data_IF_529327027340
#
_entry.id   IF_529327027340
#
_cell.length_a   1.000
_cell.length_b   1.000
_cell.length_c   1.000
_cell.angle_alpha   90.00
_cell.angle_beta   90.00
_cell.angle_gamma   90.00
#
_symmetry.space_group_name_H-M   'P 1'
#
loop_
_entity.id
_entity.type
_entity.pdbx_description
1 polymer ?
#
# COMPACT_ATOMS: atom_id res chain seq x y z
N UNK A 1 56.08 -33.09 -4.07
CA UNK A 1 56.19 -34.72 -4.20
C UNK A 1 54.70 -35.17 -4.14
N UNK A 2 54.93 -35.81 -5.46
CA UNK A 2 53.58 -36.77 -5.45
C UNK A 2 51.92 -36.45 -5.40
N UNK A 3 51.50 -36.24 -6.61
CA UNK A 3 49.77 -36.83 -7.02
C UNK A 3 50.21 -37.64 -6.73
N UNK A 4 48.45 -38.24 -7.26
CA UNK A 4 47.78 -39.47 -7.20
C UNK A 4 46.35 -39.40 -7.27
N UNK A 5 46.28 -39.00 -8.72
CA UNK A 5 45.03 -38.80 -9.56
C UNK A 5 44.39 -40.51 -9.72
N UNK A 6 43.25 -40.97 -9.15
CA UNK A 6 42.67 -42.06 -10.19
C UNK A 6 41.41 -41.48 -11.15
N UNK A 7 41.79 -42.09 -11.95
CA UNK A 7 40.63 -42.47 -13.32
C UNK A 7 39.59 -43.38 -13.40
N UNK A 8 38.57 -42.55 -13.11
CA UNK A 8 36.91 -43.38 -13.24
C UNK A 8 36.86 -43.79 -14.77
N UNK A 9 36.85 -45.21 -14.91
CA UNK A 9 36.11 -46.27 -15.99
C UNK A 9 34.95 -45.78 -16.22
N UNK A 10 34.33 -45.24 -17.46
CA UNK A 10 33.19 -45.41 -18.11
C UNK A 10 33.28 -46.75 -18.51
N UNK A 11 32.07 -47.53 -18.69
CA UNK A 11 31.92 -49.14 -18.87
C UNK A 11 30.69 -48.67 -20.31
N UNK A 12 30.82 -48.61 -21.07
CA UNK A 12 29.64 -48.98 -22.19
C UNK A 12 29.45 -50.51 -22.48
N UNK A 13 27.69 -50.52 -22.55
CA UNK A 13 27.27 -51.61 -22.99
C UNK A 13 26.11 -51.13 -23.73
N UNK A 14 26.19 -50.82 -25.04
CA UNK A 14 25.14 -50.61 -25.91
C UNK A 14 24.53 -52.43 -26.18
N UNK A 15 23.00 -52.08 -25.86
CA UNK A 15 22.25 -52.91 -26.41
C UNK A 15 21.39 -52.61 -27.35
N UNK A 16 21.59 -52.96 -28.57
CA UNK A 16 20.86 -52.49 -30.01
C UNK A 16 19.43 -53.30 -30.39
N UNK A 17 18.67 -51.83 -29.39
CA UNK A 17 16.87 -53.18 -30.30
C UNK A 17 16.28 -52.26 -31.13
N UNK A 18 16.18 -53.29 -31.70
CA UNK A 18 15.40 -52.94 -33.68
C UNK A 18 14.14 -52.85 -33.25
N UNK A 19 13.65 -51.63 -33.35
CA UNK A 19 11.82 -50.95 -33.24
C UNK A 19 11.93 -50.52 -34.85
N UNK A 20 10.48 -51.72 -35.20
CA UNK A 20 10.15 -51.84 -36.78
C UNK A 20 8.95 -50.35 -36.64
N UNK A 21 9.85 -49.40 -37.19
CA UNK A 21 8.79 -48.15 -38.41
C UNK A 21 7.59 -48.25 -38.30
N UNK A 22 6.39 -48.61 -37.83
CA UNK A 22 5.03 -48.52 -38.61
C UNK A 22 4.35 -46.90 -38.56
N UNK A 23 4.49 -46.30 -39.94
CA UNK A 23 3.90 -44.85 -39.46
C UNK A 23 2.52 -45.10 -39.42
N UNK A 24 1.86 -44.67 -38.64
CA UNK A 24 0.68 -44.33 -38.15
C UNK A 24 0.77 -42.76 -38.33
N UNK A 25 0.36 -42.24 -39.04
CA UNK A 25 -0.08 -40.82 -39.54
C UNK A 25 -1.75 -40.35 -39.01
N UNK A 26 -1.15 -40.23 -37.49
CA UNK A 26 -2.30 -39.24 -36.48
C UNK A 26 -2.37 -38.25 -36.77
N UNK A 27 -3.11 -37.54 -38.14
CA UNK A 27 -3.23 -35.96 -37.97
C UNK A 27 -3.73 -35.52 -36.72
N UNK A 28 -2.76 -34.93 -35.84
CA UNK A 28 -3.49 -34.21 -34.44
C UNK A 28 -3.55 -32.58 -35.13
N UNK A 29 -5.16 -32.65 -35.28
CA UNK A 29 -5.16 -31.07 -35.96
C UNK A 29 -4.84 -30.05 -34.64
N UNK A 30 -3.73 -29.66 -34.69
CA UNK A 30 -3.16 -28.32 -33.31
C UNK A 30 -4.40 -27.48 -33.33
N UNK A 31 -4.83 -27.99 -32.31
CA UNK A 31 -5.62 -26.61 -31.75
C UNK A 31 -4.77 -25.56 -31.72
N UNK A 32 -4.21 -24.58 -32.63
CA UNK A 32 -3.98 -23.35 -32.14
C UNK A 32 -4.40 -22.67 -30.99
N UNK A 33 -3.96 -22.45 -29.63
CA UNK A 33 -4.33 -22.26 -28.51
C UNK A 33 -4.12 -20.50 -28.92
N UNK A 34 -5.19 -20.04 -29.42
CA UNK A 34 -5.02 -18.56 -29.61
C UNK A 34 -4.68 -17.89 -28.07
N UNK A 35 -3.71 -17.30 -28.02
CA UNK A 35 -2.97 -16.59 -27.36
C UNK A 35 -3.87 -15.30 -26.99
N UNK A 36 -4.52 -15.31 -25.92
CA UNK A 36 -5.44 -13.93 -25.44
C UNK A 36 -4.60 -13.00 -26.25
N UNK A 37 -5.11 -12.52 -27.10
CA UNK A 37 -3.98 -10.85 -28.03
C UNK A 37 -4.21 -10.29 -26.59
N UNK A 38 -3.38 -9.85 -26.29
CA UNK A 38 -2.63 -8.97 -25.06
C UNK A 38 -4.13 -7.31 -25.15
N UNK A 39 -5.16 -7.36 -24.79
CA UNK A 39 -5.79 -6.30 -24.46
C UNK A 39 -5.26 -5.33 -25.12
N UNK A 40 -5.56 -4.76 -26.02
CA UNK A 40 -5.20 -3.53 -27.03
C UNK A 40 -5.60 -2.04 -26.61
N UNK A 41 -6.63 -2.31 -25.31
CA UNK A 41 -7.49 -1.19 -25.28
C UNK A 41 -6.85 -1.09 -23.89
N UNK A 42 -5.88 0.03 -23.61
CA UNK A 42 -5.88 0.68 -22.32
C UNK A 42 -7.01 1.17 -21.49
N UNK A 43 -7.53 1.07 -20.63
CA UNK A 43 -8.10 1.42 -19.59
C UNK A 43 -8.25 2.98 -19.46
N UNK A 44 -7.18 3.24 -19.26
CA UNK A 44 -6.75 5.12 -19.21
C UNK A 44 -7.09 6.03 -20.06
N UNK A 45 -7.79 5.03 -21.38
CA UNK A 45 -7.43 5.76 -22.72
C UNK A 45 -9.46 6.13 -22.52
N UNK A 46 -9.96 5.49 -22.13
CA UNK A 46 -11.72 5.51 -21.62
C UNK A 46 -11.42 6.31 -20.44
N UNK A 47 -12.40 7.19 -21.10
CA UNK A 47 -12.34 8.88 -20.63
C UNK A 47 -13.43 8.57 -19.50
N UNK A 48 -13.52 7.37 -18.65
CA UNK A 48 -14.03 7.51 -17.64
C UNK A 48 -15.67 7.60 -17.44
N UNK A 49 -16.17 8.20 -18.96
CA UNK A 49 -17.45 8.20 -19.16
C UNK A 49 -19.29 7.28 -18.31
N UNK A 50 -18.26 6.02 -18.38
CA UNK A 50 -18.88 4.89 -17.67
C UNK A 50 -19.54 4.80 -15.81
N UNK A 51 -18.07 6.03 -15.61
CA UNK A 51 -18.02 5.67 -13.78
C UNK A 51 -18.98 6.65 -13.66
N UNK A 52 -19.86 6.38 -12.74
CA UNK A 52 -20.85 7.22 -11.72
C UNK A 52 -20.27 7.52 -10.61
N UNK A 53 -20.73 8.17 -9.63
CA UNK A 53 -20.64 8.60 -8.33
C UNK A 53 -20.88 7.91 -7.36
N UNK A 54 -20.18 7.54 -6.46
CA UNK A 54 -20.71 6.78 -5.63
C UNK A 54 -21.88 7.45 -4.94
N UNK A 55 -22.97 6.58 -4.42
CA UNK A 55 -24.64 6.84 -4.08
C UNK A 55 -25.13 6.43 -2.75
N UNK A 56 -24.00 5.72 -2.17
CA UNK A 56 -24.63 4.20 -1.85
C UNK A 56 -25.55 5.80 -0.47
N UNK A 57 -26.74 5.32 0.23
CA UNK A 57 -27.28 6.36 1.35
C UNK A 57 -27.48 5.82 2.91
N UNK A 58 -25.74 5.28 2.97
CA UNK A 58 -25.06 5.36 3.93
C UNK A 58 -25.38 6.25 4.99
N UNK A 59 -25.21 6.41 6.33
CA UNK A 59 -24.81 6.82 7.44
C UNK A 59 -23.30 7.79 7.20
N UNK A 60 -23.41 8.95 6.41
CA UNK A 60 -22.11 9.82 6.18
C UNK A 60 -20.76 10.24 7.80
N UNK A 61 -19.69 9.60 7.70
CA UNK A 61 -19.14 10.04 8.90
C UNK A 61 -18.48 11.54 8.63
N UNK A 62 -18.82 12.14 9.74
CA UNK A 62 -17.73 13.62 9.39
C UNK A 62 -16.77 13.98 8.68
N UNK A 63 -16.62 14.98 7.97
CA UNK A 63 -15.70 15.31 7.06
C UNK A 63 -14.61 15.93 7.91
N UNK A 64 -13.28 15.13 7.40
CA UNK A 64 -12.06 15.49 8.11
C UNK A 64 -11.57 16.31 7.02
N UNK A 65 -10.81 17.34 7.59
CA UNK A 65 -10.25 18.62 7.00
C UNK A 65 -8.39 18.34 7.74
N UNK A 66 -7.80 19.46 7.24
CA UNK A 66 -6.55 20.05 7.59
C UNK A 66 -6.78 21.83 8.37
N UNK A 67 -6.20 21.32 9.30
CA UNK A 67 -5.69 22.81 9.87
C UNK A 67 -4.21 22.97 10.07
N UNK A 68 -3.58 23.67 9.46
CA UNK A 68 -2.54 23.52 10.25
C UNK A 68 -1.45 22.52 10.02
N UNK A 69 -1.39 21.68 11.11
CA UNK A 69 -0.44 20.28 11.07
C UNK A 69 -1.59 19.21 11.60
N UNK A 70 -2.75 19.71 11.68
CA UNK A 70 -3.91 18.31 12.46
C UNK A 70 -4.65 18.60 11.79
N UNK A 71 -5.24 17.49 11.43
CA UNK A 71 -6.28 16.36 10.90
C UNK A 71 -7.52 17.12 12.19
N UNK A 72 -8.76 18.17 11.81
CA UNK A 72 -9.84 18.51 12.28
C UNK A 72 -11.13 17.44 11.93
N UNK A 73 -11.92 17.13 12.66
CA UNK A 73 -13.26 17.11 12.62
C UNK A 73 -14.22 18.55 12.41
N UNK A 74 -15.13 18.75 12.14
CA UNK A 74 -16.50 19.87 11.61
C UNK A 74 -16.48 20.41 12.92
N UNK A 75 -16.08 20.35 14.00
CA UNK A 75 -15.94 20.99 14.97
C UNK A 75 -14.67 21.68 15.81
N UNK A 76 -13.88 21.51 14.60
CA UNK A 76 -12.30 22.04 14.87
C UNK A 76 -11.44 21.05 16.16
N UNK A 77 -11.97 20.10 16.39
CA UNK A 77 -11.37 19.24 17.46
C UNK A 77 -10.10 18.19 16.40
N UNK A 78 -9.13 18.35 17.12
CA UNK A 78 -8.23 17.28 16.31
C UNK A 78 -8.51 15.82 16.41
N UNK A 79 -8.20 15.29 15.51
CA UNK A 79 -8.31 13.77 14.86
C UNK A 79 -7.13 12.94 14.95
N UNK A 80 -6.63 12.37 15.64
CA UNK A 80 -5.32 11.03 15.78
C UNK A 80 -6.30 10.09 14.99
N UNK A 81 -5.81 9.66 14.38
CA UNK A 81 -5.62 8.39 13.35
C UNK A 81 -4.92 7.17 14.06
N UNK A 82 -5.77 6.45 14.32
CA UNK A 82 -5.14 4.77 14.63
C UNK A 82 -5.43 3.57 13.57
N UNK A 83 -4.95 3.07 13.15
CA UNK A 83 -5.48 2.04 12.09
C UNK A 83 -4.69 1.01 11.51
N UNK A 84 -5.07 0.34 10.53
CA UNK A 84 -4.23 -0.98 10.03
C UNK A 84 -4.47 -1.09 8.31
N UNK A 85 -3.74 -1.69 8.02
CA UNK A 85 -3.68 -1.62 6.92
C UNK A 85 -4.57 -3.38 6.34
N UNK A 86 -4.93 -3.45 5.62
CA UNK A 86 -5.46 -4.98 4.83
C UNK A 86 -4.87 -4.94 3.91
N UNK A 87 -4.90 -6.68 2.89
CA UNK A 87 -4.43 -6.48 2.04
C UNK A 87 -5.21 -6.40 0.38
N UNK A 88 -5.16 -5.99 -0.44
CA UNK A 88 -5.89 -5.71 -1.84
C UNK A 88 -6.79 -6.77 -2.03
N UNK A 89 -7.81 -5.74 -2.34
CA UNK A 89 -9.27 -6.00 -2.24
C UNK A 89 -9.28 -7.36 -3.21
N UNK A 90 -8.75 -7.35 -4.35
CA UNK A 90 -8.81 -8.46 -5.68
C UNK A 90 -8.48 -9.81 -4.85
N UNK A 91 -6.69 -9.49 -4.10
CA UNK A 91 -6.29 -10.70 -3.43
C UNK A 91 -7.38 -11.24 -2.66
N UNK A 92 -7.91 -10.91 -1.48
CA UNK A 92 -8.86 -11.04 -0.62
C UNK A 92 -10.35 -11.78 -1.33
N UNK A 93 -10.52 -10.90 -2.63
CA UNK A 93 -12.03 -11.30 -3.06
C UNK A 93 -11.63 -13.02 -4.02
N UNK A 94 -10.27 -13.35 -4.33
CA UNK A 94 -10.08 -14.35 -5.05
C UNK A 94 -9.57 -15.40 -4.20
N UNK A 95 -9.28 -14.80 -2.79
CA UNK A 95 -9.16 -15.86 -1.78
C UNK A 95 -10.57 -16.18 -0.85
N UNK A 96 -11.57 -15.45 -1.40
CA UNK A 96 -12.86 -15.98 -0.69
C UNK A 96 -13.05 -15.23 0.63
N UNK A 97 -12.10 -14.35 1.18
CA UNK A 97 -12.22 -12.94 2.07
C UNK A 97 -12.47 -12.00 1.91
N UNK A 98 -12.97 -11.56 0.55
CA UNK A 98 -13.59 -10.14 0.82
C UNK A 98 -14.64 -9.96 1.06
N UNK A 99 -15.73 -9.80 2.45
CA UNK A 99 -16.73 -9.87 2.91
C UNK A 99 -16.80 -8.85 3.97
N UNK A 100 -18.12 -8.98 4.30
CA UNK A 100 -18.11 -7.79 5.82
C UNK A 100 -17.45 -8.58 7.29
N UNK A 101 -17.36 -9.87 6.85
CA UNK A 101 -17.07 -10.50 8.29
C UNK A 101 -15.36 -9.85 8.34
N UNK A 102 -14.51 -9.37 7.17
CA UNK A 102 -13.33 -9.18 7.77
C UNK A 102 -13.00 -7.92 8.34
N UNK A 103 -14.26 -7.12 7.44
CA UNK A 103 -14.15 -5.49 8.16
C UNK A 103 -14.92 -5.56 9.45
N UNK A 104 -15.45 -6.52 10.05
CA UNK A 104 -15.71 -6.75 11.33
C UNK A 104 -14.82 -7.14 12.50
N UNK A 105 -13.91 -7.66 12.25
CA UNK A 105 -12.38 -8.22 12.42
C UNK A 105 -11.73 -6.97 12.54
N UNK A 106 -11.56 -6.39 11.46
CA UNK A 106 -10.82 -4.79 11.66
C UNK A 106 -11.16 -3.89 12.71
N UNK A 107 -12.46 -3.88 12.84
CA UNK A 107 -12.95 -3.30 13.57
C UNK A 107 -12.72 -3.55 14.96
N UNK A 108 -12.97 -4.83 15.04
CA UNK A 108 -12.61 -5.31 16.74
C UNK A 108 -11.23 -5.43 17.04
N UNK A 109 -10.46 -5.08 15.84
CA UNK A 109 -8.73 -4.55 16.27
C UNK A 109 -8.61 -3.06 17.12
N UNK A 110 -10.03 -2.27 17.12
CA UNK A 110 -9.77 -0.71 17.52
C UNK A 110 -9.42 0.07 16.39
N UNK A 111 -9.93 -0.04 15.23
CA UNK A 111 -9.32 0.42 13.82
C UNK A 111 -10.24 1.54 13.62
N UNK A 112 -9.60 3.13 13.80
CA UNK A 112 -10.36 4.16 13.67
C UNK A 112 -10.47 4.69 11.78
N UNK A 113 -9.67 3.88 11.02
CA UNK A 113 -9.20 3.83 9.78
C UNK A 113 -8.98 2.74 8.84
N UNK A 114 -9.38 2.38 8.06
CA UNK A 114 -8.61 1.08 7.41
C UNK A 114 -7.71 1.36 5.90
N UNK A 115 -6.90 0.97 6.08
CA UNK A 115 -5.72 1.58 4.35
C UNK A 115 -6.53 0.33 3.74
N UNK A 116 -6.71 0.50 2.03
CA UNK A 116 -6.76 -0.50 1.74
C UNK A 116 -5.95 0.05 0.12
N UNK A 117 -5.00 -1.02 -0.27
CA UNK A 117 -4.00 -0.38 -0.95
C UNK A 117 -4.56 -1.43 -2.80
N UNK A 118 -4.52 -0.87 -3.16
CA UNK A 118 -5.21 -0.77 -4.94
C UNK A 118 -3.77 -1.28 -5.72
N UNK A 119 -3.45 -2.18 -5.93
CA UNK A 119 -2.06 -2.75 -6.96
C UNK A 119 -2.63 -2.22 -8.53
N UNK A 120 -1.63 -1.95 -8.95
CA UNK A 120 -1.94 -1.73 -10.31
C UNK A 120 -2.48 -2.44 -11.41
N UNK A 121 -1.84 -3.59 -11.38
CA UNK A 121 -2.24 -4.87 -12.00
C UNK A 121 -4.05 -5.49 -11.69
N UNK A 122 -3.99 -5.47 -10.38
CA UNK A 122 -5.24 -5.97 -9.89
C UNK A 122 -6.36 -4.88 -10.42
N UNK A 123 -6.06 -3.80 -10.26
CA UNK A 123 -6.80 -2.55 -10.98
C UNK A 123 -6.75 -2.90 -12.26
N UNK A 124 -5.82 -2.91 -13.58
CA UNK A 124 -6.20 -3.03 -14.80
C UNK A 124 -6.74 -4.54 -14.93
N UNK A 125 -6.71 -5.93 -14.48
CA UNK A 125 -7.12 -6.80 -14.92
C UNK A 125 -8.53 -7.21 -14.74
N UNK A 126 -9.09 -6.41 -13.29
CA UNK A 126 -10.57 -6.48 -13.28
C UNK A 126 -11.02 -5.35 -14.09
N UNK A 127 -10.35 -4.75 -14.43
CA UNK A 127 -11.27 -3.20 -14.69
C UNK A 127 -11.36 -2.09 -13.90
N UNK A 128 -11.69 -0.51 -14.12
CA UNK A 128 -11.80 0.09 -12.98
C UNK A 128 -13.50 0.22 -12.89
N UNK A 129 -14.12 -0.64 -13.22
CA UNK A 129 -15.87 -0.65 -13.06
C UNK A 129 -16.22 -1.81 -12.48
N UNK A 130 -15.29 -2.60 -12.58
CA UNK A 130 -15.34 -4.14 -11.61
C UNK A 130 -14.70 -3.75 -10.45
N UNK A 131 -13.20 -3.30 -10.61
CA UNK A 131 -12.74 -3.19 -9.10
C UNK A 131 -13.21 -1.96 -8.17
N UNK A 132 -14.10 -1.15 -8.43
CA UNK A 132 -14.87 0.27 -8.09
C UNK A 132 -16.22 -0.72 -7.44
N UNK A 133 -16.77 -1.73 -7.79
CA UNK A 133 -17.75 -2.97 -6.87
C UNK A 133 -17.09 -3.23 -5.26
N UNK A 134 -15.63 -3.02 -5.64
CA UNK A 134 -15.14 -4.10 -4.44
C UNK A 134 -14.76 -2.58 -3.48
N UNK A 135 -14.08 -1.68 -3.81
CA UNK A 135 -14.30 -0.21 -2.79
C UNK A 135 -15.59 0.09 -2.35
N UNK A 136 -16.97 -0.15 -3.62
CA UNK A 136 -18.00 0.44 -3.15
C UNK A 136 -18.41 0.23 -1.61
N UNK A 137 -18.41 -1.71 -1.67
CA UNK A 137 -18.50 -2.79 -0.68
C UNK A 137 -17.47 -1.93 0.69
N UNK A 138 -16.03 -1.85 0.35
CA UNK A 138 -15.31 -1.67 1.70
C UNK A 138 -15.66 -0.52 2.27
N UNK A 139 -16.40 0.62 1.13
CA UNK A 139 -16.40 1.74 2.13
C UNK A 139 -17.66 1.77 2.94
N UNK A 140 -18.94 1.32 2.52
CA UNK A 140 -20.17 0.60 2.61
C UNK A 140 -19.68 0.41 4.48
N UNK A 141 -19.23 -0.85 4.43
CA UNK A 141 -18.91 -1.84 5.34
C UNK A 141 -18.00 -0.75 6.46
N UNK A 142 -16.93 -0.20 5.80
CA UNK A 142 -16.40 0.79 6.67
C UNK A 142 -16.87 1.78 7.42
N UNK A 143 -18.13 2.55 6.51
CA UNK A 143 -19.22 3.57 7.23
C UNK A 143 -20.01 3.36 8.37
N UNK A 144 -20.43 1.91 7.80
CA UNK A 144 -21.41 1.28 9.16
C UNK A 144 -20.59 0.87 10.37
N UNK A 145 -19.50 0.56 10.36
CA UNK A 145 -18.32 0.28 11.44
C UNK A 145 -18.12 1.58 11.86
N UNK A 146 -18.14 2.43 11.31
CA UNK A 146 -17.33 3.73 11.71
C UNK A 146 -15.89 4.28 11.77
N UNK A 147 -15.63 3.32 10.64
CA UNK A 147 -14.43 3.74 10.20
C UNK A 147 -13.96 4.28 9.14
N UNK A 148 -13.20 4.93 8.90
CA UNK A 148 -12.35 6.30 7.52
C UNK A 148 -11.80 5.33 6.64
N UNK A 149 -11.40 5.36 5.53
CA UNK A 149 -11.17 4.53 4.10
C UNK A 149 -9.94 5.70 3.91
N UNK A 150 -8.81 5.23 3.89
CA UNK A 150 -7.48 5.73 3.06
C UNK A 150 -7.70 4.48 1.94
N UNK A 151 -7.73 4.98 0.65
CA UNK A 151 -7.34 4.25 -0.90
C UNK A 151 -5.88 4.77 -1.22
N UNK A 152 -5.06 3.44 -1.18
CA UNK A 152 -3.85 3.73 -1.82
C UNK A 152 -3.19 3.80 -3.18
N UNK A 153 -2.70 3.79 -4.00
CA UNK A 153 -2.49 3.61 -5.21
C UNK A 153 -0.89 2.88 -4.65
N UNK A 154 -0.99 1.36 -4.96
CA UNK A 154 -0.18 0.87 -4.24
C UNK A 154 1.05 0.34 -5.33
N UNK A 155 1.69 1.47 -5.77
CA UNK A 155 2.89 1.08 -6.70
C UNK A 155 4.47 1.07 -5.66
N UNK A 156 5.20 0.62 -6.40
CA UNK A 156 6.52 0.79 -5.50
C UNK A 156 7.65 0.93 -6.80
N UNK A 157 7.78 1.81 -6.95
CA UNK A 157 9.41 2.06 -7.81
C UNK A 157 9.28 3.71 -8.34
N UNK A 158 9.78 3.91 -9.35
CA UNK A 158 9.88 4.95 -10.03
C UNK A 158 8.79 5.56 -11.29
N UNK A 159 7.84 6.13 -11.40
CA UNK A 159 7.41 7.21 -12.24
C UNK A 159 7.75 7.51 -13.25
N UNK A 160 9.26 8.10 -13.19
CA UNK A 160 9.79 8.91 -14.16
C UNK A 160 10.70 8.02 -14.88
N UNK A 161 11.26 6.81 -14.31
CA UNK A 161 12.06 6.28 -15.53
C UNK A 161 11.07 5.10 -15.91
N UNK A 162 9.66 5.09 -15.06
CA UNK A 162 9.00 3.67 -15.71
C UNK A 162 9.82 2.38 -15.10
N UNK A 163 10.64 2.21 -13.92
CA UNK A 163 11.10 1.16 -13.90
C UNK A 163 9.97 0.63 -12.23
N UNK A 164 9.78 -0.36 -11.76
CA UNK A 164 8.94 -0.55 -10.70
C UNK A 164 10.11 -2.15 -10.01
N UNK A 165 9.21 -2.23 -8.46
CA UNK A 165 10.15 -3.13 -8.14
C UNK A 165 9.61 -4.93 -8.29
N UNK A 166 8.29 -4.81 -8.79
CA UNK A 166 7.72 -6.01 -9.20
C UNK A 166 6.82 -6.02 -10.01
N UNK A 167 6.29 -6.71 -11.24
CA UNK A 167 5.46 -6.15 -12.27
C UNK A 167 4.15 -6.23 -11.50
N UNK A 168 3.70 -6.49 -10.52
CA UNK A 168 2.56 -5.97 -9.33
C UNK A 168 2.01 -4.11 -9.47
N UNK A 169 3.18 -4.21 -9.27
CA UNK A 169 3.46 -2.43 -9.09
C UNK A 169 3.30 -1.36 -10.52
N UNK A 170 3.94 -2.50 -11.71
CA UNK A 170 4.33 -1.90 -12.44
C UNK A 170 2.83 -0.54 -12.95
N UNK A 171 3.38 0.60 -13.22
CA UNK A 171 2.24 2.05 -13.65
C UNK A 171 2.91 2.51 -14.93
N UNK A 172 2.18 3.94 -14.99
CA UNK A 172 2.24 5.06 -15.93
C UNK A 172 1.97 6.18 -15.50
N UNK A 173 2.79 7.39 -15.29
CA UNK A 173 2.28 8.57 -15.23
C UNK A 173 0.41 8.95 -15.53
N UNK A 174 0.39 8.56 -16.80
CA UNK A 174 -0.85 8.53 -17.16
C UNK A 174 -2.30 7.52 -16.30
N UNK A 175 -1.32 6.53 -16.63
CA UNK A 175 -2.27 5.45 -15.70
C UNK A 175 -2.60 6.03 -13.95
N UNK A 176 -1.80 6.50 -13.55
CA UNK A 176 -1.81 7.36 -12.11
C UNK A 176 -2.62 8.14 -12.25
N UNK A 177 -2.87 9.11 -13.34
CA UNK A 177 -3.19 10.44 -13.14
C UNK A 177 -5.03 9.85 -13.31
N UNK A 178 -4.99 9.37 -14.43
CA UNK A 178 -6.59 8.47 -14.83
C UNK A 178 -7.14 7.51 -13.23
N UNK A 179 -6.57 6.80 -12.52
CA UNK A 179 -6.57 6.22 -11.44
C UNK A 179 -7.17 7.65 -10.51
N UNK A 180 -6.32 8.41 -10.14
CA UNK A 180 -6.76 9.46 -9.40
C UNK A 180 -8.09 10.39 -9.64
N UNK A 181 -8.40 11.02 -10.84
CA UNK A 181 -9.13 11.47 -11.91
C UNK A 181 -10.80 10.47 -11.64
N UNK A 182 -10.34 9.00 -11.54
CA UNK A 182 -11.75 7.72 -11.55
C UNK A 182 -12.10 8.09 -9.68
N UNK A 183 -11.04 7.65 -8.91
CA UNK A 183 -11.28 7.88 -7.87
C UNK A 183 -11.89 9.48 -7.17
N UNK A 184 -11.76 10.36 -7.94
CA UNK A 184 -11.49 11.72 -6.90
C UNK A 184 -13.31 11.38 -7.64
N UNK A 185 -13.63 11.23 -8.37
CA UNK A 185 -15.24 11.56 -9.41
C UNK A 185 -15.95 10.68 -8.73
N UNK A 186 -15.43 9.69 -8.17
CA UNK A 186 -16.21 8.25 -8.11
C UNK A 186 -16.85 8.86 -6.27
N UNK A 187 -16.12 9.16 -5.81
CA UNK A 187 -15.61 9.31 -4.44
C UNK A 187 -15.98 10.73 -3.83
N UNK A 188 -16.10 11.69 -4.47
CA UNK A 188 -16.30 13.17 -4.41
C UNK A 188 -17.13 13.43 -3.07
N UNK A 189 -18.51 12.88 -3.16
CA UNK A 189 -19.34 13.10 -1.79
C UNK A 189 -19.44 12.28 -0.74
N UNK A 190 -18.12 11.14 -0.62
CA UNK A 190 -18.00 10.20 0.35
C UNK A 190 -16.85 11.03 1.62
N UNK A 191 -17.65 11.05 2.62
CA UNK A 191 -16.63 11.33 3.76
C UNK A 191 -15.98 10.15 4.51
N UNK A 192 -16.34 9.26 3.95
CA UNK A 192 -15.87 8.09 4.69
C UNK A 192 -14.53 7.54 4.15
N UNK A 193 -14.01 7.73 3.22
CA UNK A 193 -13.00 8.37 2.18
C UNK A 193 -12.29 9.36 2.57
N UNK A 194 -11.26 9.51 3.65
CA UNK A 194 -10.72 10.41 4.27
C UNK A 194 -9.32 11.08 3.64
N UNK A 195 -8.77 9.59 3.32
CA UNK A 195 -7.68 9.90 2.48
C UNK A 195 -7.37 9.35 1.14
N UNK A 196 -6.28 9.82 0.56
CA UNK A 196 -6.35 9.45 -0.94
C UNK A 196 -4.61 9.46 -0.85
N UNK A 197 -3.79 8.25 -0.68
CA UNK A 197 -2.44 8.26 -0.79
C UNK A 197 -2.04 7.87 -2.20
N UNK A 198 -1.49 9.09 -2.42
CA UNK A 198 -1.33 8.99 -4.13
C UNK A 198 -0.32 8.11 -5.02
N UNK A 199 0.63 7.86 -3.74
CA UNK A 199 1.48 6.51 -4.45
C UNK A 199 2.11 6.19 -3.05
N UNK A 200 2.15 4.56 -3.01
CA UNK A 200 2.85 3.64 -1.58
C UNK A 200 4.34 4.24 -1.58
N UNK A 201 5.07 3.66 -2.21
CA UNK A 201 6.40 3.84 -2.11
C UNK A 201 7.78 4.34 -3.09
N UNK A 202 7.63 5.63 -3.17
CA UNK A 202 8.47 6.00 -4.21
C UNK A 202 10.03 5.97 -3.66
N UNK A 203 10.96 4.97 -4.84
CA UNK A 203 12.30 4.44 -4.18
C UNK A 203 13.70 5.32 -5.02
N UNK A 204 13.62 6.41 -4.27
CA UNK A 204 14.86 7.59 -5.18
C UNK A 204 15.87 7.23 -3.37
N UNK A 205 16.29 5.73 -3.06
CA UNK A 205 17.58 5.87 -2.30
C UNK A 205 18.49 5.42 -3.17
N UNK A 206 19.78 5.88 -3.33
CA UNK A 206 20.53 5.56 -3.82
C UNK A 206 20.32 5.33 -5.22
N UNK A 207 19.35 5.90 -5.97
CA UNK A 207 18.73 5.55 -7.13
C UNK A 207 18.47 4.36 -7.67
N UNK A 208 18.50 3.21 -6.65
CA UNK A 208 17.97 1.67 -7.06
C UNK A 208 17.06 1.81 -8.32
N UNK A 209 16.34 2.18 -8.58
CA UNK A 209 15.37 2.35 -9.71
C UNK A 209 15.41 3.17 -10.63
N UNK A 210 16.55 3.96 -10.64
CA UNK A 210 17.02 5.10 -11.57
C UNK A 210 16.61 6.86 -11.22
N UNK A 211 17.20 7.45 -11.25
CA UNK A 211 16.94 8.92 -10.32
C UNK A 211 15.80 9.36 -10.86
N UNK A 212 15.11 10.35 -9.73
CA UNK A 212 13.99 10.98 -9.67
C UNK A 212 14.41 12.69 -9.01
N UNK A 213 14.16 13.56 -9.57
CA UNK A 213 14.19 14.81 -8.69
C UNK A 213 13.28 14.92 -7.93
N UNK A 214 13.26 15.16 -6.53
CA UNK A 214 11.85 16.39 -6.07
C UNK A 214 11.45 17.12 -6.52
N UNK A 215 11.88 17.86 -7.30
CA UNK A 215 11.42 18.35 -7.94
C UNK A 215 10.03 18.21 -8.95
N UNK A 216 10.52 17.07 -9.63
CA UNK A 216 10.03 15.96 -10.80
C UNK A 216 8.88 15.23 -10.33
N UNK A 217 9.01 14.57 -8.74
CA UNK A 217 7.92 14.19 -7.72
C UNK A 217 7.09 14.76 -7.07
N UNK A 218 7.25 16.25 -6.52
CA UNK A 218 6.57 17.83 -6.99
C UNK A 218 5.50 17.38 -7.62
N UNK A 219 6.18 18.01 -8.49
CA UNK A 219 5.26 18.22 -9.72
C UNK A 219 4.23 17.24 -10.42
N UNK A 220 4.58 15.67 -10.13
CA UNK A 220 3.93 14.78 -10.44
C UNK A 220 2.80 14.91 -9.26
N UNK A 221 2.50 15.24 -8.18
CA UNK A 221 2.04 14.92 -6.54
C UNK A 221 0.89 16.57 -6.73
N UNK A 222 1.54 17.33 -7.48
CA UNK A 222 1.38 18.95 -7.41
C UNK A 222 -0.08 18.75 -8.68
N UNK A 223 0.18 17.71 -9.89
CA UNK A 223 -0.46 17.75 -10.93
C UNK A 223 -1.61 16.22 -10.40
N UNK A 224 -1.97 15.75 -9.49
CA UNK A 224 -2.33 14.70 -8.57
C UNK A 224 -3.50 15.51 -8.11
N UNK A 225 -3.23 16.07 -7.24
CA UNK A 225 -4.21 17.06 -5.97
C UNK A 225 -4.98 18.03 -6.61
N UNK A 226 -4.36 18.19 -8.43
CA UNK A 226 -4.86 19.41 -9.21
C UNK A 226 -6.14 18.72 -9.57
N UNK A 227 -5.82 17.37 -10.26
CA UNK A 227 -7.12 16.47 -10.75
C UNK A 227 -8.07 15.83 -9.56
N UNK A 228 -7.34 15.96 -8.56
CA UNK A 228 -8.23 15.50 -7.23
C UNK A 228 -9.45 16.68 -6.76
N UNK A 229 -9.11 18.02 -6.67
CA UNK A 229 -9.52 19.16 -7.02
C UNK A 229 -10.57 19.68 -7.72
N UNK A 230 -9.86 19.19 -8.92
CA UNK A 230 -10.98 19.54 -9.79
C UNK A 230 -12.18 18.70 -10.08
N UNK A 231 -11.91 17.57 -9.32
CA UNK A 231 -13.51 16.45 -9.68
C UNK A 231 -13.77 17.04 -8.21
N UNK A 232 -13.97 18.07 -7.42
CA UNK A 232 -13.80 18.36 -6.30
C UNK A 232 -14.30 16.98 -5.00
N UNK A 233 -13.52 16.41 -5.08
CA UNK A 233 -13.31 15.37 -4.19
C UNK A 233 -12.60 15.81 -2.91
N UNK A 234 -13.15 15.69 -1.86
CA UNK A 234 -12.83 16.13 -0.35
C UNK A 234 -11.91 15.14 0.35
N UNK A 235 -11.78 14.07 0.08
CA UNK A 235 -10.59 13.11 0.77
C UNK A 235 -9.07 14.01 0.62
N UNK A 236 -8.18 14.14 1.75
CA UNK A 236 -7.21 14.96 2.00
C UNK A 236 -6.08 13.81 1.35
N UNK A 237 -5.33 14.30 0.28
CA UNK A 237 -4.47 13.94 -0.15
C UNK A 237 -3.08 13.67 0.62
N UNK A 238 -2.56 12.50 0.48
CA UNK A 238 -1.56 12.05 1.56
C UNK A 238 -0.07 11.89 0.40
N UNK A 239 0.81 12.24 0.44
CA UNK A 239 1.63 12.35 -0.48
C UNK A 239 3.53 11.75 0.02
N UNK A 240 4.07 10.76 -0.61
CA UNK A 240 5.01 10.07 0.10
C UNK A 240 6.70 10.50 -0.24
N UNK A 241 6.99 10.49 0.83
CA UNK A 241 8.61 11.00 0.60
C UNK A 241 9.45 9.87 -0.15
N UNK A 242 10.53 9.99 0.06
CA UNK A 242 11.83 9.40 -1.02
C UNK A 242 12.18 8.24 0.24
N UNK A 243 12.59 7.37 -0.13
CA UNK A 243 13.46 6.07 0.42
C UNK A 243 12.18 4.79 0.65
N UNK A 244 11.28 4.43 -0.79
CA UNK A 244 9.97 3.68 0.11
C UNK A 244 9.10 4.58 1.18
N UNK A 245 8.91 5.55 1.09
CA UNK A 245 7.64 6.58 1.92
C UNK A 245 8.46 7.08 2.79
N UNK A 246 10.64 6.73 3.73
CA UNK A 246 10.89 7.04 4.85
C UNK A 246 11.24 8.63 4.79
N UNK A 247 11.98 9.28 4.12
CA UNK A 247 12.10 10.43 3.97
C UNK A 247 11.72 11.36 3.44
N UNK A 248 11.23 12.45 4.16
CA UNK A 248 10.75 13.64 3.89
C UNK A 248 11.47 14.85 3.93
N UNK A 249 13.14 14.89 4.53
CA UNK A 249 13.72 15.83 3.97
C UNK A 249 13.88 16.56 3.19
N UNK A 250 13.43 16.68 1.82
CA UNK A 250 13.16 17.33 0.66
C UNK A 250 12.24 18.53 1.18
N UNK A 251 10.99 18.41 2.38
CA UNK A 251 10.10 19.06 1.99
C UNK A 251 10.93 20.29 2.73
N UNK A 252 12.07 20.49 3.76
CA UNK A 252 12.72 21.02 4.31
C UNK A 252 12.78 22.64 3.31
N UNK A 253 13.57 22.35 1.94
CA UNK A 253 13.53 23.25 1.37
C UNK A 253 12.20 23.14 -0.14
N UNK A 254 11.66 22.20 -0.28
CA UNK A 254 10.68 22.37 -1.31
C UNK A 254 8.99 22.04 -0.75
N UNK A 255 8.18 21.94 -0.03
CA UNK A 255 6.98 21.56 0.28
C UNK A 255 6.25 21.56 -0.79
N UNK A 256 5.52 20.49 -0.94
CA UNK A 256 4.00 20.65 -2.02
C UNK A 256 3.22 22.06 -1.84
N UNK A 257 3.52 22.56 -3.05
CA UNK A 257 2.40 23.74 -3.12
C UNK A 257 1.45 23.49 -3.17
N UNK A 258 0.66 23.14 -2.20
CA UNK A 258 -0.96 22.66 -1.89
C UNK A 258 -1.29 22.61 -0.30
N UNK A 259 -2.44 23.42 -0.25
CA UNK A 259 -3.06 23.61 0.85
C UNK A 259 -4.00 21.98 1.34
N UNK A 260 -4.43 21.53 2.55
CA UNK A 260 -5.25 20.89 2.62
C UNK A 260 -4.80 19.08 2.64
N UNK A 261 -3.75 18.84 2.44
CA UNK A 261 -3.05 17.54 2.19
C UNK A 261 -2.06 17.22 3.88
N UNK A 262 -1.63 15.94 3.80
CA UNK A 262 -0.83 15.43 4.18
C UNK A 262 0.19 14.57 3.44
N UNK A 263 1.27 14.08 4.79
CA UNK A 263 2.65 13.34 3.89
C UNK A 263 2.64 11.90 4.86
N UNK A 264 3.44 11.14 4.31
CA UNK A 264 3.36 9.65 4.63
C UNK A 264 4.76 9.56 4.78
N UNK A 265 4.60 8.38 5.68
CA UNK A 265 5.69 7.45 5.73
C UNK A 265 5.77 6.34 5.97
N UNK A 266 6.71 5.99 5.97
CA UNK A 266 6.99 3.79 6.27
C UNK A 266 7.96 3.80 6.89
N UNK A 267 7.97 4.29 8.29
CA UNK A 267 8.93 3.71 9.09
C UNK A 267 9.48 2.34 10.08
N UNK A 268 9.62 1.73 9.14
CA UNK A 268 10.18 0.25 9.24
C UNK A 268 11.51 0.44 10.08
N UNK A 269 11.53 -0.68 11.00
CA UNK A 269 12.85 -0.94 12.12
C UNK A 269 13.84 -0.90 11.17
N UNK A 270 13.91 -1.74 10.02
CA UNK A 270 15.39 -1.70 9.24
C UNK A 270 15.64 -0.39 8.33
N UNK A 271 14.89 0.11 8.75
CA UNK A 271 15.37 1.84 7.45
C UNK A 271 16.23 2.34 8.42
N UNK A 272 16.50 2.53 9.53
CA UNK A 272 17.40 2.99 10.05
C UNK A 272 18.15 2.34 11.62
N UNK A 273 19.50 2.04 11.82
CA UNK A 273 19.75 1.94 13.04
C UNK A 273 19.53 2.61 13.96
N UNK A 274 19.66 1.50 15.19
CA UNK A 274 19.16 2.33 16.54
C UNK A 274 20.44 3.37 17.05
N UNK A 275 20.39 4.56 18.10
CA UNK A 275 19.20 5.09 18.29
C UNK A 275 17.90 5.08 16.96
N UNK A 276 16.93 5.31 17.47
CA UNK A 276 16.13 5.46 16.42
C UNK A 276 15.36 6.45 16.31
N UNK A 277 15.19 7.68 17.33
CA UNK A 277 14.10 8.17 17.83
C UNK A 277 14.93 10.17 17.12
N UNK A 278 16.58 10.04 17.39
CA UNK A 278 17.21 10.92 16.56
C UNK A 278 16.95 10.75 14.79
N UNK A 279 16.80 9.78 13.91
CA UNK A 279 17.29 9.54 13.10
C UNK A 279 15.40 9.67 12.42
N UNK A 280 14.72 9.37 13.56
CA UNK A 280 12.60 9.71 12.90
C UNK A 280 13.28 11.19 13.10
N UNK A 281 13.27 12.10 13.95
CA UNK A 281 13.33 13.29 13.73
C UNK A 281 14.02 14.00 12.95
N UNK A 282 14.83 13.33 12.26
CA UNK A 282 16.26 13.85 11.28
C UNK A 282 14.92 13.40 9.47
N UNK A 283 14.67 12.78 9.23
CA UNK A 283 14.28 12.11 8.49
C UNK A 283 12.53 12.71 8.51
N UNK A 284 11.92 12.38 9.18
CA UNK A 284 10.58 12.41 8.82
C UNK A 284 9.75 13.89 9.89
N UNK A 285 10.15 13.21 11.21
CA UNK A 285 9.64 13.69 12.62
C UNK A 285 9.37 15.75 12.38
N UNK A 286 10.76 16.20 12.31
CA UNK A 286 9.81 17.46 11.74
C UNK A 286 9.26 18.38 10.93
N UNK A 287 8.44 17.26 9.95
CA UNK A 287 7.69 17.81 9.36
C UNK A 287 6.02 17.93 9.93
N UNK A 288 6.13 16.91 11.10
CA UNK A 288 4.88 17.24 11.73
C UNK A 288 5.31 18.37 12.92
N UNK A 289 5.91 19.23 12.69
CA UNK A 289 5.44 20.75 13.51
C UNK A 289 4.97 21.43 12.59
N UNK A 290 5.03 21.15 11.31
CA UNK A 290 4.30 22.14 9.78
C UNK A 290 3.11 21.54 9.34
N UNK A 291 2.83 20.18 8.90
CA UNK A 291 1.84 19.65 8.54
C UNK A 291 1.21 18.27 8.99
N UNK A 292 0.44 17.92 8.84
CA UNK A 292 -0.02 16.37 9.10
C UNK A 292 0.56 15.20 7.98
N UNK A 293 1.06 14.79 9.32
CA UNK A 293 1.97 13.62 9.02
C UNK A 293 1.53 12.16 9.33
N UNK A 294 1.04 11.24 8.51
CA UNK A 294 0.82 9.50 8.65
C UNK A 294 1.41 8.82 8.52
N UNK A 295 1.52 8.11 9.04
CA UNK A 295 2.81 6.70 9.41
C UNK A 295 1.85 5.70 8.83
N UNK A 296 1.62 5.31 7.48
CA UNK A 296 -0.05 4.96 6.59
C UNK A 296 0.92 3.17 6.29
N UNK A 297 2.30 3.09 6.61
CA UNK A 297 3.18 1.62 6.81
C UNK A 297 4.04 1.42 7.48
N UNK A 298 3.77 0.37 8.63
CA UNK A 298 4.85 0.04 9.33
C UNK A 298 4.47 -1.46 9.92
N UNK A 299 5.05 -2.59 10.69
CA UNK A 299 5.61 -3.33 11.36
C UNK A 299 6.49 -3.99 11.51
N UNK A 300 6.23 -5.59 12.14
CA UNK A 300 7.38 -6.50 12.41
C UNK A 300 7.58 -5.93 13.93
N UNK A 301 6.14 -6.25 14.94
CA UNK A 301 6.68 -5.79 16.21
C UNK A 301 6.98 -6.84 17.04
N UNK A 302 6.98 -8.49 16.28
CA UNK A 302 7.95 -9.60 16.61
C UNK A 302 9.11 -9.70 17.06
N UNK A 303 9.97 -8.35 16.80
CA UNK A 303 11.71 -8.58 17.12
C UNK A 303 11.53 -9.05 18.75
N UNK A 304 12.60 -9.62 18.38
CA UNK A 304 12.63 -10.62 20.01
C UNK A 304 13.35 -9.61 20.96
N UNK A 305 12.70 -8.90 22.01
CA UNK A 305 12.99 -8.12 23.06
C UNK A 305 14.47 -9.01 24.07
N UNK A 306 15.08 -10.08 23.17
CA UNK A 306 16.34 -10.47 23.20
C UNK A 306 17.37 -9.50 22.55
N UNK A 307 17.07 -8.24 22.51
CA UNK A 307 18.47 -7.38 22.51
C UNK A 307 18.83 -6.88 23.76
N UNK A 308 20.09 -6.29 23.44
CA UNK A 308 20.74 -5.85 24.90
C UNK A 308 19.82 -5.20 26.03
N UNK A 309 19.98 -5.97 27.11
CA UNK A 309 19.28 -5.65 28.39
C UNK A 309 19.06 -3.87 28.30
N UNK A 310 18.44 -3.35 28.43
CA UNK A 310 17.78 -2.01 28.81
C UNK A 310 17.32 -1.63 27.57
N UNK A 311 17.03 -2.54 26.20
CA UNK A 311 16.73 -1.64 24.79
C UNK A 311 15.02 -1.54 25.02
N UNK A 312 14.55 -0.84 24.39
CA UNK A 312 13.07 -0.80 24.37
C UNK A 312 12.83 -0.96 23.15
N UNK A 313 12.35 -2.36 23.22
CA UNK A 313 11.32 -3.19 21.33
C UNK A 313 10.71 -1.56 21.25
N UNK A 314 10.77 -2.02 19.44
CA UNK A 314 10.54 -1.49 18.33
C UNK A 314 8.95 -0.59 18.46
N UNK A 315 8.23 -1.58 18.64
CA UNK A 315 6.88 -1.51 18.60
C UNK A 315 6.64 -0.50 19.87
N UNK A 316 6.96 -0.37 20.90
CA UNK A 316 6.86 0.61 21.91
C UNK A 316 7.43 1.93 21.64
N UNK A 317 8.44 1.64 21.32
CA UNK A 317 9.60 3.25 20.67
C UNK A 317 8.54 3.64 19.66
N UNK A 318 8.26 3.12 18.51
CA UNK A 318 7.64 4.27 17.72
C UNK A 318 6.37 4.40 17.74
N UNK A 319 5.14 3.80 18.33
CA UNK A 319 3.86 3.85 19.13
C UNK A 319 4.16 5.38 19.65
N UNK A 320 5.10 5.52 20.64
CA UNK A 320 5.18 6.41 21.72
C UNK A 320 5.68 7.98 20.54
N UNK A 321 7.08 7.61 20.06
CA UNK A 321 7.57 8.96 19.01
C UNK A 321 6.08 9.12 18.35
N UNK A 322 5.79 8.57 17.19
CA UNK A 322 4.22 8.84 16.74
C UNK A 322 3.21 9.64 17.45
N UNK A 323 2.78 9.51 18.69
CA UNK A 323 1.45 9.71 18.90
C UNK A 323 2.00 10.98 19.78
N UNK A 324 3.55 11.06 20.12
CA UNK A 324 4.03 11.97 20.92
C UNK A 324 4.37 13.07 19.85
N UNK A 325 4.49 13.01 18.93
CA UNK A 325 4.28 14.01 17.67
C UNK A 325 3.02 14.54 17.07
N UNK A 326 1.73 13.42 17.59
CA UNK A 326 0.18 14.01 16.60
C UNK A 326 0.66 13.09 15.31
N UNK A 327 1.15 12.27 15.29
CA UNK A 327 1.69 11.82 13.90
C UNK A 327 0.50 10.50 14.00
N UNK A 328 -0.66 10.48 12.98
CA UNK A 328 -1.18 9.50 12.85
C UNK A 328 -0.88 8.20 12.02
N UNK A 329 -1.41 7.12 12.51
CA UNK A 329 -0.90 5.95 12.27
C UNK A 329 -1.43 4.41 11.48
N UNK A 330 -0.81 3.77 10.71
CA UNK A 330 -1.65 2.45 9.94
C UNK A 330 -0.65 1.25 10.18
N UNK A 331 -1.01 0.00 10.63
CA UNK A 331 0.26 -0.91 11.06
C UNK A 331 -0.43 -1.91 9.54
N UNK A 332 0.77 -2.77 9.52
CA UNK A 332 0.57 -3.61 7.94
C UNK A 332 0.93 -4.63 9.09
N UNK A 333 0.12 -5.71 8.34
CA UNK A 333 -1.09 -5.71 7.58
C UNK A 333 -2.17 -7.02 8.28
N UNK A 334 -3.47 -6.53 8.39
CA UNK A 334 -4.42 -7.78 8.79
C UNK A 334 -4.55 -8.79 7.63
N UNK A 335 -3.18 -9.46 7.35
CA UNK A 335 -3.38 -10.57 6.60
C UNK A 335 -2.47 -11.94 6.68
N UNK A 336 -2.43 -12.93 6.74
CA UNK A 336 -1.71 -14.19 7.37
C UNK A 336 -0.44 -14.12 6.32
N UNK A 337 -0.74 -14.03 5.47
CA UNK A 337 0.88 -14.27 3.78
C UNK A 337 1.23 -12.52 3.66
N UNK A 338 0.91 -11.24 3.52
CA UNK A 338 1.78 -10.44 3.60
C UNK A 338 2.44 -9.81 4.87
N UNK A 339 3.49 -10.33 4.32
CA UNK A 339 3.95 -9.61 6.12
C UNK A 339 4.49 -8.09 6.03
N UNK A 340 5.01 -7.65 7.01
CA UNK A 340 4.92 -8.29 8.40
C UNK A 340 3.37 -8.53 8.38
N UNK A 341 2.85 -9.83 8.84
CA UNK A 341 1.71 -10.24 9.12
C UNK A 341 0.79 -9.97 10.96
N UNK A 342 -0.18 -9.58 10.92
CA UNK A 342 -1.11 -9.82 12.30
C UNK A 342 -1.92 -10.68 12.54
N UNK A 343 -2.13 -11.37 11.64
CA UNK A 343 -2.99 -12.65 11.61
C UNK A 343 -1.86 -14.01 11.27
N UNK A 344 -1.97 -15.07 11.61
CA UNK A 344 -1.53 -16.35 11.03
C UNK A 344 -2.75 -17.10 10.37
N UNK A 345 -3.74 -17.03 10.43
CA UNK A 345 -4.66 -17.58 9.81
C UNK A 345 -5.89 -17.02 9.48
N UNK A 346 -6.71 -17.46 8.53
CA UNK A 346 -7.87 -17.03 8.10
C UNK A 346 -9.00 -17.10 8.94
N UNK A 347 -8.79 -17.81 10.24
CA UNK A 347 -9.86 -17.94 11.15
C UNK A 347 -9.55 -16.35 12.26
N UNK A 348 -8.50 -15.23 11.79
CA UNK A 348 -8.32 -14.22 12.36
C UNK A 348 -7.33 -14.69 13.81
N UNK A 349 -6.91 -15.48 13.74
CA UNK A 349 -5.94 -15.83 14.73
C UNK A 349 -4.69 -14.97 15.08
N UNK A 350 -4.43 -13.93 16.35
CA UNK A 350 -3.58 -12.81 15.57
C UNK A 350 -2.57 -13.69 16.52
N UNK A 351 -1.11 -13.33 15.88
CA UNK A 351 0.09 -13.39 16.32
C UNK A 351 0.75 -12.46 16.98
N UNK A 352 2.29 -12.00 17.39
CA UNK A 352 2.85 -11.36 18.81
C UNK A 352 2.52 -10.20 18.17
N UNK A 353 2.68 -9.81 16.45
CA UNK A 353 2.71 -8.48 16.11
C UNK A 353 1.16 -7.93 15.90
N UNK A 354 0.20 -8.81 16.02
CA UNK A 354 -1.49 -8.19 16.41
C UNK A 354 -1.92 -8.56 17.54
N UNK A 355 -1.26 -9.38 18.52
CA UNK A 355 -1.77 -8.81 19.81
C UNK A 355 -1.64 -7.55 19.74
N UNK A 356 0.11 -6.93 19.93
CA UNK A 356 0.86 -5.79 20.16
C UNK A 356 0.03 -4.36 19.33
N UNK A 357 -0.36 -4.87 18.66
CA UNK A 357 -0.93 -3.48 17.34
C UNK A 357 -2.73 -3.58 17.88
N UNK A 358 -3.42 -4.48 18.40
CA UNK A 358 -4.58 -4.58 19.26
C UNK A 358 -4.58 -3.63 20.25
N UNK A 359 -2.94 -3.70 21.20
CA UNK A 359 -3.35 -3.33 22.33
C UNK A 359 -2.91 -1.78 22.20
N UNK A 360 -2.15 -1.85 21.23
CA UNK A 360 -1.52 -0.03 20.79
C UNK A 360 -3.09 0.88 20.29
N UNK A 361 -3.82 -0.07 19.01
CA UNK A 361 -5.04 0.50 18.79
C UNK A 361 -6.36 1.26 19.96
N UNK A 362 -6.44 -0.04 20.49
CA UNK A 362 -7.09 0.41 22.26
C UNK A 362 -6.24 1.56 22.86
N UNK A 363 -5.04 2.05 22.78
CA UNK A 363 -4.14 3.09 23.57
C UNK A 363 -3.85 2.70 25.21
N UNK A 364 -3.78 1.18 25.07
CA UNK A 364 -3.28 0.56 26.63
C UNK A 364 -1.96 0.33 26.37
N UNK A 365 -1.29 1.62 25.64
CA UNK A 365 0.21 1.64 25.46
C UNK A 365 0.89 2.74 26.34
N UNK A 366 -0.44 3.77 26.56
CA UNK A 366 -0.39 5.36 26.61
C UNK A 366 0.36 5.17 28.64
#
# INVERSE_FOLDING_TARGET
MNSNLIPMRFSSKYAAIRISLSAVLLATAAQAQTVPTARTHTWWHDTGAGVRPYTANAKKLPLISVKGNKFVDPQGATVLFRGLSISDPDKLEMQGHWNREHFVKVAEMGTHVVRIPVHPIAWRERTPAEYLKLLDQAVEWSTDLGMYVDLDWHSIGNLTTGVFQDPMYDTSLQETYEFWRIMARHFAGHNTVAFFELFNEPTTFRNQLGPVSWDDWKKINENIIAIIRANNAKAIPLVAGFDWAYDLTPLILSPIAAEGIGYVVHPYANKRQRPWEPKWEEDFGFAAATYPVVATEFGGFSEPAAGVAGQVPYGPSIIKYLEGKGISWMVWCFDPEWGPTLISDWNYTLNASGEFAKQALHGALQ
#
